data_IF_505463007292
#
_entry.id   IF_505463007292
#
_cell.length_a   1.000
_cell.length_b   1.000
_cell.length_c   1.000
_cell.angle_alpha   90.00
_cell.angle_beta   90.00
_cell.angle_gamma   90.00
#
_symmetry.space_group_name_H-M   'P 1'
#
loop_
_entity.id
_entity.type
_entity.pdbx_description
1 polymer ?
#
# COMPACT_ATOMS: atom_id res chain seq x y z
N UNK A 1 12.37 -55.51 15.50
CA UNK A 1 13.79 -56.68 14.60
C UNK A 1 13.70 -56.06 13.03
N UNK A 2 14.36 -55.96 12.32
CA UNK A 2 14.53 -55.62 11.13
C UNK A 2 14.59 -56.69 9.77
N UNK A 3 13.80 -56.43 8.77
CA UNK A 3 14.19 -56.92 7.62
C UNK A 3 14.29 -56.40 6.45
N UNK A 4 15.12 -55.67 6.02
CA UNK A 4 16.29 -56.05 4.91
C UNK A 4 15.75 -55.92 3.62
N UNK A 5 15.44 -55.33 2.42
CA UNK A 5 15.97 -55.14 0.99
C UNK A 5 15.61 -55.88 0.07
N UNK A 6 14.75 -55.40 -0.82
CA UNK A 6 15.78 -55.61 -2.14
C UNK A 6 15.36 -54.51 -3.37
N UNK A 7 16.49 -54.00 -3.95
CA UNK A 7 16.50 -53.83 -5.31
C UNK A 7 16.46 -54.42 -6.43
N UNK A 8 15.23 -54.13 -7.43
CA UNK A 8 15.71 -55.06 -8.51
C UNK A 8 15.54 -54.34 -9.80
N UNK A 9 17.16 -54.07 -10.90
CA UNK A 9 17.40 -53.39 -11.73
C UNK A 9 16.87 -53.96 -12.94
N UNK A 10 16.41 -53.08 -14.05
CA UNK A 10 15.91 -53.56 -15.42
C UNK A 10 15.86 -52.94 -16.48
N UNK A 11 16.83 -52.87 -16.73
CA UNK A 11 17.56 -52.42 -18.40
C UNK A 11 16.98 -52.85 -19.57
N UNK A 12 16.07 -52.19 -20.32
CA UNK A 12 16.34 -52.77 -21.68
C UNK A 12 16.40 -51.55 -22.71
N UNK A 13 16.78 -51.50 -23.71
CA UNK A 13 17.43 -50.68 -24.73
C UNK A 13 16.37 -51.49 -25.99
N UNK A 14 15.95 -50.57 -27.06
CA UNK A 14 16.71 -50.23 -28.51
C UNK A 14 15.36 -49.57 -29.00
N UNK A 15 15.35 -48.91 -30.30
CA UNK A 15 15.85 -48.65 -31.18
C UNK A 15 15.47 -47.08 -31.63
N UNK A 16 16.35 -46.60 -31.97
CA UNK A 16 16.00 -44.94 -33.38
C UNK A 16 15.68 -45.61 -34.57
N UNK A 17 15.00 -44.46 -35.33
CA UNK A 17 15.33 -44.20 -36.44
C UNK A 17 15.17 -42.74 -37.06
N UNK A 18 15.96 -42.52 -37.53
CA UNK A 18 16.17 -41.12 -38.17
C UNK A 18 16.12 -41.32 -39.70
N UNK A 19 15.57 -39.70 -40.07
CA UNK A 19 15.06 -39.64 -41.83
C UNK A 19 15.77 -38.20 -41.91
N UNK A 20 17.20 -38.50 -42.35
CA UNK A 20 17.50 -36.88 -43.18
C UNK A 20 17.46 -36.82 -44.65
N UNK A 21 16.99 -36.05 -44.85
CA UNK A 21 17.54 -35.74 -46.64
C UNK A 21 18.00 -34.36 -46.93
N UNK A 22 18.89 -34.08 -47.21
CA UNK A 22 19.50 -32.85 -47.81
C UNK A 22 19.75 -32.85 -49.12
N UNK A 23 19.95 -31.44 -49.68
CA UNK A 23 20.49 -31.06 -50.78
C UNK A 23 20.05 -30.63 -51.81
N UNK A 24 20.40 -29.26 -52.66
CA UNK A 24 21.08 -28.48 -53.06
C UNK A 24 20.72 -27.27 -53.67
N UNK A 25 21.28 -25.80 -53.27
CA UNK A 25 21.18 -24.96 -54.09
C UNK A 25 20.63 -24.66 -55.09
N UNK A 26 20.19 -23.37 -55.40
CA UNK A 26 20.25 -22.33 -56.48
C UNK A 26 19.81 -21.29 -56.22
N UNK A 27 21.18 -20.17 -56.99
CA UNK A 27 20.91 -18.80 -56.39
C UNK A 27 20.87 -18.05 -57.49
N UNK A 28 19.65 -16.73 -57.30
CA UNK A 28 19.18 -15.57 -58.31
C UNK A 28 18.49 -14.71 -57.19
N UNK A 29 19.12 -13.41 -57.50
CA UNK A 29 18.30 -12.13 -56.14
C UNK A 29 17.63 -11.93 -57.03
N UNK A 30 16.35 -11.45 -56.25
CA UNK A 30 15.86 -10.20 -56.44
C UNK A 30 15.24 -9.48 -54.75
N UNK A 31 15.04 -7.78 -54.87
CA UNK A 31 13.76 -7.28 -54.86
C UNK A 31 13.25 -7.54 -52.98
N UNK A 32 13.71 -6.63 -52.20
CA UNK A 32 13.08 -6.33 -51.20
C UNK A 32 11.18 -5.96 -51.38
N UNK A 33 10.93 -6.42 -50.02
CA UNK A 33 9.40 -6.27 -49.34
C UNK A 33 9.63 -6.43 -47.71
N UNK A 34 10.31 -5.83 -47.39
CA UNK A 34 9.63 -5.98 -45.30
C UNK A 34 8.28 -4.73 -45.94
N UNK A 35 7.26 -5.43 -45.25
CA UNK A 35 6.15 -5.29 -45.04
C UNK A 35 6.53 -5.10 -43.14
N UNK A 36 6.74 -3.48 -43.58
CA UNK A 36 6.86 -2.23 -42.31
C UNK A 36 4.85 -1.77 -42.22
N UNK A 37 4.64 -2.49 -41.26
CA UNK A 37 4.01 -1.43 -40.46
C UNK A 37 4.33 -0.90 -39.66
N UNK A 38 3.35 0.45 -40.00
CA UNK A 38 3.88 1.84 -39.34
C UNK A 38 4.16 1.65 -37.95
N UNK A 39 4.58 1.77 -37.02
CA UNK A 39 4.82 2.01 -35.90
C UNK A 39 4.00 3.13 -35.61
N UNK A 40 3.13 3.69 -35.45
CA UNK A 40 2.65 4.80 -34.70
C UNK A 40 3.69 6.20 -34.16
N UNK A 41 4.37 6.52 -34.41
CA UNK A 41 5.48 7.69 -33.62
C UNK A 41 4.28 8.20 -32.85
N UNK A 42 5.44 8.03 -31.90
CA UNK A 42 5.24 8.33 -30.24
C UNK A 42 4.47 9.77 -30.33
N UNK A 43 3.69 9.72 -29.81
CA UNK A 43 2.64 11.02 -29.66
C UNK A 43 3.12 11.33 -28.42
N UNK A 44 3.94 12.77 -29.02
CA UNK A 44 4.40 13.74 -28.00
C UNK A 44 2.98 13.96 -26.90
N UNK A 45 2.97 13.61 -26.17
CA UNK A 45 1.59 14.09 -24.94
C UNK A 45 2.36 15.42 -24.24
N UNK A 46 2.56 16.38 -24.93
CA UNK A 46 2.62 17.82 -24.78
C UNK A 46 1.00 18.37 -24.06
N UNK A 47 1.19 18.10 -22.40
CA UNK A 47 0.28 19.10 -21.84
C UNK A 47 -0.29 18.28 -20.69
N UNK A 48 0.38 17.16 -19.46
CA UNK A 48 0.00 17.62 -18.22
C UNK A 48 1.02 18.52 -17.46
N UNK A 49 0.48 19.75 -17.39
CA UNK A 49 1.10 20.36 -16.21
C UNK A 49 0.85 20.29 -14.93
N UNK A 50 2.08 19.66 -14.38
CA UNK A 50 1.72 19.17 -12.84
C UNK A 50 0.61 20.31 -12.22
N UNK A 51 -0.19 19.63 -11.50
CA UNK A 51 -1.22 20.43 -11.04
C UNK A 51 -0.67 20.70 -9.57
N UNK A 52 0.22 21.38 -9.70
CA UNK A 52 0.80 21.81 -8.39
C UNK A 52 -0.11 22.46 -7.06
N UNK A 53 -0.91 21.72 -6.49
CA UNK A 53 -1.53 21.97 -5.18
C UNK A 53 -0.91 23.42 -4.57
N UNK A 54 -1.37 24.63 -4.42
CA UNK A 54 -0.38 25.67 -3.78
C UNK A 54 -0.47 25.46 -2.16
N UNK A 55 0.59 24.82 -1.69
CA UNK A 55 0.96 25.32 0.07
C UNK A 55 1.54 23.81 0.04
N UNK A 56 1.89 22.72 -0.63
CA UNK A 56 2.58 21.64 -0.10
C UNK A 56 3.51 21.35 -1.04
N UNK A 57 5.05 21.45 -0.52
CA UNK A 57 6.43 21.42 -1.04
C UNK A 57 6.26 19.81 -1.64
N UNK A 58 5.58 19.79 -2.87
CA UNK A 58 5.75 18.46 -3.73
C UNK A 58 6.87 17.82 -4.01
N UNK A 59 6.99 16.44 -3.56
CA UNK A 59 8.10 15.50 -3.57
C UNK A 59 8.33 15.56 -5.40
N UNK A 60 9.38 15.68 -5.91
CA UNK A 60 9.18 15.92 -7.17
C UNK A 60 9.51 14.49 -7.74
N UNK A 61 8.33 14.07 -8.67
CA UNK A 61 8.75 13.00 -9.91
C UNK A 61 9.62 12.11 -10.12
N UNK A 62 9.43 10.94 -9.93
CA UNK A 62 10.20 10.26 -10.34
C UNK A 62 10.38 9.98 -12.06
N UNK A 63 11.19 10.40 -12.38
CA UNK A 63 10.81 10.51 -14.23
C UNK A 63 11.87 9.33 -14.59
N UNK A 64 11.65 7.79 -13.55
CA UNK A 64 12.44 6.94 -13.88
C UNK A 64 12.00 5.63 -14.01
N UNK A 65 11.75 5.14 -15.51
CA UNK A 65 11.17 3.87 -15.89
C UNK A 65 10.90 3.01 -14.88
N UNK A 66 10.04 2.21 -14.40
CA UNK A 66 10.41 0.98 -13.42
C UNK A 66 9.36 -0.18 -14.51
N UNK A 67 9.19 -1.08 -13.70
CA UNK A 67 8.08 -2.77 -13.97
C UNK A 67 6.83 -1.75 -13.68
N UNK A 68 6.61 -1.30 -12.80
CA UNK A 68 5.12 -0.45 -13.15
C UNK A 68 4.54 0.61 -14.26
N UNK A 69 6.28 1.69 -13.72
CA UNK A 69 5.78 2.53 -15.05
C UNK A 69 6.81 2.21 -16.41
N UNK A 70 7.12 1.51 -17.66
CA UNK A 70 7.96 1.37 -18.33
C UNK A 70 8.19 2.55 -18.77
N UNK A 71 7.12 4.01 -19.37
CA UNK A 71 7.72 5.01 -19.60
C UNK A 71 8.10 5.87 -18.91
N UNK A 72 8.17 5.85 -17.56
CA UNK A 72 8.98 6.46 -16.67
C UNK A 72 8.43 8.38 -16.53
N UNK A 73 7.08 8.48 -16.95
CA UNK A 73 6.09 9.77 -16.88
C UNK A 73 5.58 9.99 -15.56
N UNK A 74 5.30 8.73 -14.67
CA UNK A 74 5.30 9.01 -13.29
C UNK A 74 3.24 8.42 -13.18
N UNK A 75 2.78 8.14 -14.18
CA UNK A 75 1.50 7.68 -14.53
C UNK A 75 1.23 6.54 -14.63
N UNK A 76 0.42 5.96 -13.25
CA UNK A 76 0.50 4.37 -12.87
C UNK A 76 -0.79 3.96 -13.59
N UNK A 77 -1.37 3.86 -14.86
CA UNK A 77 -2.73 3.28 -15.36
C UNK A 77 -3.24 2.56 -14.53
N UNK A 78 -4.76 2.02 -13.85
CA UNK A 78 -5.80 1.53 -13.65
C UNK A 78 -5.96 0.84 -15.19
N UNK A 79 -5.99 -0.85 -14.84
CA UNK A 79 -6.27 -1.67 -15.80
C UNK A 79 -7.43 -2.97 -15.39
N UNK A 80 -8.72 -2.75 -15.97
CA UNK A 80 -9.84 -1.47 -16.20
C UNK A 80 -9.65 0.07 -14.99
N UNK A 81 -9.70 0.81 -15.91
CA UNK A 81 -10.24 1.85 -14.95
C UNK A 81 -11.57 1.84 -14.31
N UNK A 82 -11.90 2.33 -13.07
CA UNK A 82 -13.14 2.86 -12.92
C UNK A 82 -14.20 3.97 -13.30
N UNK A 83 -14.86 3.99 -14.18
CA UNK A 83 -15.25 4.92 -15.24
C UNK A 83 -17.03 5.20 -14.75
N UNK A 84 -17.64 6.17 -14.91
CA UNK A 84 -18.64 6.34 -14.79
C UNK A 84 -19.14 6.52 -13.54
N UNK A 85 -18.54 6.88 -12.67
CA UNK A 85 -18.89 6.77 -10.90
C UNK A 85 -19.46 8.09 -10.59
N UNK A 86 -21.00 8.23 -10.19
CA UNK A 86 -21.18 9.44 -9.10
C UNK A 86 -21.32 9.02 -7.52
N UNK A 87 -20.63 9.68 -6.90
CA UNK A 87 -20.38 10.18 -5.37
C UNK A 87 -21.68 9.53 -5.33
N UNK A 88 -21.98 8.63 -4.01
CA UNK A 88 -23.19 8.61 -3.43
C UNK A 88 -23.43 9.66 -2.76
N UNK A 89 -24.83 9.72 -2.44
CA UNK A 89 -25.60 10.94 -1.34
C UNK A 89 -26.04 10.34 -0.47
N UNK A 90 -25.88 8.69 -0.14
CA UNK A 90 -27.27 8.61 0.61
C UNK A 90 -26.79 7.95 1.86
N UNK A 91 -27.67 8.38 3.06
CA UNK A 91 -27.36 7.76 4.22
C UNK A 91 -27.72 7.16 5.05
N UNK A 92 -26.80 5.66 5.13
CA UNK A 92 -26.98 4.26 5.43
C UNK A 92 -27.67 4.18 6.95
N UNK A 93 -28.39 3.35 7.30
CA UNK A 93 -28.64 3.15 8.54
C UNK A 93 -27.41 2.75 9.51
N UNK A 94 -27.61 3.72 10.33
CA UNK A 94 -26.27 4.30 11.47
C UNK A 94 -25.50 2.64 12.20
N UNK A 95 -24.35 2.55 11.69
CA UNK A 95 -23.68 1.66 12.35
C UNK A 95 -22.04 2.30 13.37
N UNK A 96 -21.98 2.29 14.23
CA UNK A 96 -21.00 2.49 14.88
C UNK A 96 -19.92 2.14 13.99
N UNK A 97 -19.35 1.31 13.89
CA UNK A 97 -18.12 0.98 12.96
C UNK A 97 -18.45 0.04 11.97
N UNK A 98 -17.46 0.13 10.58
CA UNK A 98 -17.33 0.08 9.56
C UNK A 98 -15.95 -0.24 9.03
N UNK A 99 -14.92 -0.99 9.82
CA UNK A 99 -14.05 -0.99 9.59
C UNK A 99 -13.55 -2.70 9.69
N UNK A 100 -11.85 -2.96 9.33
CA UNK A 100 -11.33 -4.26 9.78
C UNK A 100 -9.74 -4.14 9.69
N UNK A 101 -8.77 -4.95 10.64
CA UNK A 101 -7.82 -4.76 11.12
C UNK A 101 -7.21 -5.68 9.97
N UNK A 102 -6.23 -4.67 9.25
CA UNK A 102 -4.70 -5.67 8.94
C UNK A 102 -3.70 -5.53 10.22
N UNK A 103 -3.24 -7.20 10.38
CA UNK A 103 -2.20 -6.95 11.36
C UNK A 103 -0.76 -7.23 11.20
N UNK A 104 0.33 -6.50 10.71
CA UNK A 104 1.15 -7.21 10.51
C UNK A 104 2.76 -6.68 10.97
N UNK A 105 3.15 -7.29 11.72
CA UNK A 105 4.61 -7.25 11.83
C UNK A 105 5.73 -6.40 11.44
N UNK A 106 6.99 -5.83 12.00
CA UNK A 106 7.66 -5.14 11.07
C UNK A 106 8.83 -6.02 10.58
N UNK A 107 9.23 -6.15 9.37
CA UNK A 107 9.83 -7.14 8.51
C UNK A 107 11.48 -6.79 8.84
N UNK A 108 11.87 -5.45 7.80
CA UNK A 108 13.41 -5.01 8.31
C UNK A 108 12.93 -3.68 7.57
N UNK A 109 14.66 -2.82 7.93
CA UNK A 109 14.39 -1.63 7.37
C UNK A 109 15.53 -1.51 6.68
N UNK A 110 15.02 -0.12 5.45
CA UNK A 110 16.26 -0.19 4.09
C UNK A 110 15.87 1.18 4.22
N UNK A 111 17.10 2.09 3.63
CA UNK A 111 17.28 3.54 2.71
C UNK A 111 16.53 3.40 1.22
N UNK A 112 15.38 3.02 1.28
CA UNK A 112 14.59 2.38 0.42
C UNK A 112 13.07 3.19 -0.33
N UNK A 113 12.79 3.66 -1.26
CA UNK A 113 11.69 3.98 -1.30
C UNK A 113 10.77 3.52 -2.75
N UNK A 114 10.28 2.26 -3.71
CA UNK A 114 9.59 2.04 -4.08
C UNK A 114 8.77 3.23 -5.22
N UNK A 115 8.13 4.12 -4.56
CA UNK A 115 6.67 5.18 -5.17
C UNK A 115 8.00 5.90 -5.31
N UNK A 116 8.67 6.82 -4.53
CA UNK A 116 9.31 7.58 -4.83
C UNK A 116 10.41 7.78 -5.58
N UNK A 117 11.37 6.39 -5.26
CA UNK A 117 13.01 6.11 -5.77
C UNK A 117 12.40 5.37 -6.07
N UNK A 118 11.70 4.42 -7.55
CA UNK A 118 11.70 3.38 -7.99
C UNK A 118 13.40 2.95 -8.50
N UNK A 119 13.63 1.86 -8.19
CA UNK A 119 14.70 0.94 -8.97
C UNK A 119 16.44 1.78 -7.96
N UNK A 120 16.20 2.19 -7.49
CA UNK A 120 17.02 3.38 -6.70
C UNK A 120 17.21 3.16 -5.66
N UNK A 121 17.93 1.83 -5.22
CA UNK A 121 18.30 1.57 -3.59
C UNK A 121 19.44 2.65 -2.84
N UNK A 122 18.89 2.73 -1.65
CA UNK A 122 19.65 3.62 -0.66
C UNK A 122 19.40 4.84 -1.01
N UNK A 123 18.44 5.62 -1.69
CA UNK A 123 18.13 6.94 -2.38
C UNK A 123 17.52 7.52 -1.47
N UNK A 124 16.62 7.18 -0.29
CA UNK A 124 15.60 7.76 0.59
C UNK A 124 16.35 7.83 1.84
N UNK A 125 15.47 8.21 3.14
CA UNK A 125 15.82 8.24 3.94
C UNK A 125 15.40 6.62 4.62
N UNK A 126 15.79 6.23 5.83
CA UNK A 126 15.81 4.64 6.51
C UNK A 126 14.43 4.61 6.48
N UNK A 127 13.37 3.55 6.30
CA UNK A 127 11.98 3.19 6.16
C UNK A 127 11.91 1.96 7.35
N UNK A 128 11.20 2.05 8.38
CA UNK A 128 10.01 0.64 8.44
C UNK A 128 9.45 0.03 7.57
N UNK A 129 9.82 -1.24 7.36
CA UNK A 129 8.77 -1.65 6.24
C UNK A 129 7.98 -2.89 7.22
N UNK A 130 6.75 -3.15 6.50
CA UNK A 130 5.70 -3.98 7.23
C UNK A 130 5.06 -4.70 6.35
N UNK A 131 4.34 -6.28 6.58
CA UNK A 131 3.09 -6.44 5.48
C UNK A 131 4.01 -7.35 4.65
N UNK A 132 4.62 -7.26 3.19
CA UNK A 132 4.92 -7.64 2.29
C UNK A 132 6.65 -7.73 3.29
N UNK A 133 7.48 -9.22 3.36
CA UNK A 133 8.66 -8.98 3.20
C UNK A 133 9.82 -9.02 2.04
N UNK A 134 9.45 -9.06 1.16
CA UNK A 134 9.92 -8.80 -0.50
C UNK A 134 10.10 -7.26 -0.29
N UNK A 135 9.42 -6.14 -0.02
CA UNK A 135 9.42 -5.06 -0.66
C UNK A 135 10.83 -4.23 -0.73
N UNK A 136 11.42 -3.21 -1.19
CA UNK A 136 12.47 -2.88 -1.37
C UNK A 136 12.62 -1.65 -2.52
N UNK A 137 13.23 -1.14 -2.75
CA UNK A 137 13.10 -0.18 -4.14
C UNK A 137 13.04 -0.66 -5.04
N UNK A 138 13.01 -2.09 -6.01
CA UNK A 138 12.29 -2.58 -6.86
C UNK A 138 11.33 -3.01 -7.11
N UNK A 139 10.49 -3.19 -5.65
CA UNK A 139 9.05 -3.49 -5.30
C UNK A 139 8.04 -3.21 -6.76
N UNK A 140 7.52 -3.46 -7.15
CA UNK A 140 6.27 -3.74 -8.37
C UNK A 140 4.98 -4.12 -7.79
N UNK A 141 3.92 -3.72 -7.91
CA UNK A 141 2.51 -4.56 -7.94
C UNK A 141 2.96 -6.17 -8.02
N UNK A 142 3.45 -6.37 -9.72
CA UNK A 142 3.63 -7.68 -9.29
C UNK A 142 4.65 -8.76 -8.34
N UNK A 143 5.86 -8.06 -8.22
CA UNK A 143 6.89 -8.52 -7.35
C UNK A 143 5.71 -9.16 -5.61
N UNK A 144 4.91 -7.98 -5.10
CA UNK A 144 4.08 -8.14 -4.22
C UNK A 144 3.49 -9.37 -3.73
N UNK A 145 2.98 -9.95 -4.79
CA UNK A 145 1.81 -10.83 -5.09
C UNK A 145 3.02 -11.91 -5.02
N UNK A 146 3.95 -12.37 -5.37
CA UNK A 146 5.10 -13.18 -5.54
C UNK A 146 5.50 -13.54 -3.50
N UNK A 147 5.71 -12.59 -2.69
CA UNK A 147 6.39 -12.34 -1.77
C UNK A 147 5.69 -13.27 -0.74
N UNK A 148 6.32 -12.86 0.53
CA UNK A 148 5.86 -13.67 1.46
C UNK A 148 5.10 -12.46 2.19
N UNK A 149 4.44 -12.91 3.76
CA UNK A 149 3.76 -11.61 4.44
C UNK A 149 4.25 -11.71 5.72
N UNK A 150 3.91 -10.40 6.55
CA UNK A 150 3.98 -11.15 8.00
C UNK A 150 2.62 -10.21 8.37
N UNK A 151 1.63 -10.14 7.89
CA UNK A 151 0.63 -9.42 7.83
C UNK A 151 -0.40 -11.31 8.42
N UNK A 152 -1.22 -11.31 9.16
CA UNK A 152 -1.86 -12.51 9.75
C UNK A 152 -2.65 -13.23 8.70
N UNK A 153 -3.44 -12.56 8.15
CA UNK A 153 -3.77 -12.80 6.49
C UNK A 153 -3.06 -13.51 5.52
N UNK A 154 -3.15 -14.07 5.15
CA UNK A 154 -1.82 -14.50 4.01
C UNK A 154 -2.09 -13.91 2.98
N UNK A 155 -3.49 -13.41 2.37
CA UNK A 155 -4.15 -12.58 1.66
C UNK A 155 -3.64 -11.31 1.56
N UNK A 156 -2.84 -10.96 2.57
CA UNK A 156 -2.68 -9.78 2.18
C UNK A 156 -0.68 -9.58 2.25
N UNK A 157 -0.37 -8.99 1.15
CA UNK A 157 0.77 -9.00 0.26
C UNK A 157 1.20 -7.55 0.30
N UNK A 158 0.40 -5.95 0.84
CA UNK A 158 0.67 -4.97 0.66
C UNK A 158 2.00 -4.49 1.26
N UNK A 159 2.61 -4.31 0.44
CA UNK A 159 3.15 -2.85 1.52
C UNK A 159 3.20 -1.62 1.82
N UNK A 160 3.59 -1.82 3.23
CA UNK A 160 3.44 -0.49 4.28
C UNK A 160 4.77 -0.13 4.38
N UNK A 161 5.05 1.20 5.01
CA UNK A 161 6.32 1.65 5.42
C UNK A 161 6.18 2.66 5.74
N UNK A 162 7.03 3.75 6.91
CA UNK A 162 6.71 4.75 7.24
C UNK A 162 8.58 5.16 8.06
N UNK A 163 8.63 6.61 7.98
CA UNK A 163 10.45 6.68 8.52
C UNK A 163 10.52 6.01 9.93
N UNK A 164 11.79 5.45 9.15
CA UNK A 164 11.68 4.49 11.08
C UNK A 164 12.62 5.66 11.45
N UNK A 165 11.95 4.64 13.18
CA UNK A 165 12.28 6.07 14.13
C UNK A 165 13.87 5.27 15.16
N UNK A 166 14.25 6.88 15.07
CA UNK A 166 15.64 6.54 16.49
C UNK A 166 15.38 7.67 17.32
N UNK A 167 15.69 6.69 18.83
CA UNK A 167 16.06 7.19 19.89
C UNK A 167 18.00 7.27 20.00
N UNK A 168 18.57 8.64 19.63
CA UNK A 168 20.02 8.71 19.65
C UNK A 168 20.17 8.44 17.88
N UNK A 169 21.15 7.26 17.66
CA UNK A 169 21.82 6.04 17.05
C UNK A 169 20.88 4.90 17.06
N UNK A 170 20.23 4.61 17.93
CA UNK A 170 19.78 3.44 18.34
C UNK A 170 18.72 3.33 17.37
N UNK A 171 17.90 2.35 16.68
CA UNK A 171 16.58 2.39 15.84
C UNK A 171 15.71 1.99 16.28
N UNK A 172 14.77 2.18 17.10
CA UNK A 172 13.30 1.61 17.62
C UNK A 172 12.50 1.28 16.45
N UNK A 173 12.19 0.16 16.77
CA UNK A 173 11.29 -0.63 15.94
C UNK A 173 9.89 -0.72 16.10
N UNK A 174 8.76 -0.55 15.98
CA UNK A 174 7.64 -0.61 16.80
C UNK A 174 7.52 -2.21 17.42
N UNK A 175 7.03 -2.51 18.57
CA UNK A 175 6.78 -3.99 19.21
C UNK A 175 6.20 -4.41 18.52
N UNK A 176 6.03 -6.23 18.18
CA UNK A 176 5.14 -6.91 17.83
C UNK A 176 4.18 -6.48 16.67
N UNK A 177 3.46 -7.41 16.63
CA UNK A 177 2.31 -7.07 15.51
C UNK A 177 1.53 -5.27 15.14
N UNK A 178 1.51 -4.69 14.05
CA UNK A 178 1.16 -3.40 14.57
C UNK A 178 -0.48 -3.15 13.86
N UNK A 179 -1.43 -2.55 14.47
CA UNK A 179 -2.82 -2.37 13.53
C UNK A 179 -2.53 -1.57 12.61
N UNK A 180 -3.37 -1.68 11.15
CA UNK A 180 -3.42 -1.12 10.43
C UNK A 180 -4.87 -0.90 10.24
N UNK A 181 -5.80 0.47 10.19
CA UNK A 181 -7.44 -0.19 10.13
C UNK A 181 -7.70 0.15 8.50
N UNK A 182 -8.72 -0.51 8.47
CA UNK A 182 -9.31 -0.38 6.74
C UNK A 182 -10.42 0.39 7.04
N UNK A 183 -10.84 1.22 7.07
CA UNK A 183 -12.06 2.32 7.30
C UNK A 183 -13.02 3.09 6.61
N UNK A 184 -14.44 3.06 6.63
CA UNK A 184 -15.31 3.86 6.11
C UNK A 184 -14.74 5.30 6.15
N UNK A 185 -14.28 6.29 5.06
CA UNK A 185 -14.17 7.66 5.38
C UNK A 185 -14.93 8.77 5.13
N UNK A 186 -16.42 7.64 4.32
CA UNK A 186 -17.54 8.19 3.53
C UNK A 186 -19.04 8.12 4.59
N UNK A 187 -19.69 8.39 4.32
CA UNK A 187 -20.80 8.18 5.04
C UNK A 187 -21.72 7.14 4.30
N UNK A 188 -21.97 7.33 3.03
CA UNK A 188 -22.30 5.78 2.61
C UNK A 188 -21.41 4.91 2.59
N UNK A 189 -20.84 4.19 3.38
CA UNK A 189 -20.21 2.85 3.46
C UNK A 189 -20.71 1.95 3.06
N UNK A 190 -21.48 2.20 2.52
CA UNK A 190 -21.81 0.77 1.50
C UNK A 190 -21.30 1.02 -0.24
N UNK A 191 -20.79 1.86 -0.19
CA UNK A 191 -20.53 2.64 -1.77
C UNK A 191 -18.84 2.44 -1.35
N UNK A 192 -18.17 1.50 -0.65
CA UNK A 192 -16.72 1.66 -0.87
C UNK A 192 -16.71 0.50 -1.40
N UNK A 193 -15.45 0.54 -1.99
CA UNK A 193 -14.67 -0.57 -3.11
C UNK A 193 -13.52 -1.40 -2.69
N UNK A 194 -13.36 -2.45 -3.19
CA UNK A 194 -11.99 -2.82 -2.34
C UNK A 194 -10.37 -2.03 -3.53
N UNK A 195 -9.54 -1.57 -2.68
CA UNK A 195 -8.56 -1.38 -3.51
C UNK A 195 -8.16 -2.10 -4.74
N UNK A 196 -7.79 -1.41 -5.61
CA UNK A 196 -7.34 -1.74 -6.82
C UNK A 196 -6.07 -2.00 -7.11
N UNK A 197 -5.43 -3.07 -7.73
CA UNK A 197 -3.82 -4.11 -7.22
C UNK A 197 -3.19 -2.94 -7.51
N UNK A 198 -2.07 -3.13 -7.07
CA UNK A 198 -0.93 -1.66 -7.43
C UNK A 198 -1.51 -0.65 -6.68
N UNK A 199 -2.53 -0.11 -6.45
CA UNK A 199 -2.66 1.46 -6.21
C UNK A 199 -1.64 1.35 -4.67
N UNK A 200 -1.21 2.69 -4.96
CA UNK A 200 0.06 3.19 -4.06
C UNK A 200 -0.20 4.99 -3.87
N UNK A 201 0.32 5.51 -2.41
CA UNK A 201 0.25 6.37 -2.19
C UNK A 201 1.13 6.87 -0.96
N UNK A 202 1.18 7.71 -0.83
CA UNK A 202 2.23 8.91 0.02
C UNK A 202 1.08 9.65 1.03
N UNK A 203 0.82 9.39 2.40
CA UNK A 203 0.33 10.10 3.28
C UNK A 203 1.15 11.36 4.47
N UNK A 204 0.73 12.68 3.94
CA UNK A 204 1.88 13.00 4.86
C UNK A 204 2.71 14.03 3.73
N UNK A 205 4.18 14.01 4.41
CA UNK A 205 5.43 14.81 3.80
C UNK A 205 6.56 14.77 4.97
N UNK A 206 8.12 14.27 4.01
CA UNK A 206 9.24 14.46 5.02
C UNK A 206 9.57 16.09 5.09
N UNK A 207 9.01 16.72 4.08
CA UNK A 207 9.20 18.42 4.00
C UNK A 207 8.19 19.25 4.86
N UNK A 208 7.24 18.83 5.33
CA UNK A 208 6.03 19.37 6.00
C UNK A 208 6.55 19.84 7.60
N UNK A 209 6.26 21.34 7.61
CA UNK A 209 6.27 21.86 8.49
C UNK A 209 5.57 20.99 9.68
N UNK A 210 5.45 21.76 11.00
CA UNK A 210 4.70 21.33 12.36
C UNK A 210 3.24 21.83 11.88
N UNK A 211 2.92 23.29 11.64
CA UNK A 211 1.43 23.46 11.37
C UNK A 211 1.10 22.82 10.13
N UNK A 212 1.48 22.13 9.12
CA UNK A 212 1.31 21.62 7.70
C UNK A 212 0.72 20.51 8.35
N UNK A 213 1.72 19.47 9.29
CA UNK A 213 1.16 18.26 10.01
C UNK A 213 0.26 18.53 10.86
N UNK A 214 -0.15 19.45 11.40
CA UNK A 214 -1.17 19.67 12.67
C UNK A 214 -2.43 19.89 11.38
N UNK A 215 -2.32 20.50 10.50
CA UNK A 215 -3.34 21.07 9.65
C UNK A 215 -3.93 19.79 8.85
N UNK A 216 -3.18 18.69 8.64
CA UNK A 216 -3.03 18.01 7.75
C UNK A 216 -4.57 17.40 7.95
N UNK A 217 -5.46 17.09 6.47
CA UNK A 217 -6.70 16.47 7.51
C UNK A 217 -6.87 15.16 7.73
N UNK A 218 -5.58 14.33 8.07
CA UNK A 218 -5.68 12.72 8.24
C UNK A 218 -4.93 13.27 9.50
N UNK A 219 -4.63 13.76 10.35
CA UNK A 219 -3.80 13.59 11.32
C UNK A 219 -4.59 13.57 13.08
N UNK A 220 -4.67 12.29 12.93
CA UNK A 220 -5.09 11.99 14.39
C UNK A 220 -4.75 12.42 15.54
N UNK A 221 -5.38 13.38 16.24
CA UNK A 221 -4.24 13.77 17.59
C UNK A 221 -3.11 13.75 18.10
N UNK A 222 -2.51 13.90 16.69
CA UNK A 222 -0.70 14.03 16.87
C UNK A 222 -0.21 13.03 17.47
N UNK A 223 1.55 12.69 17.93
CA UNK A 223 1.70 12.08 18.63
C UNK A 223 1.44 12.01 20.09
N UNK A 224 0.93 11.00 21.09
CA UNK A 224 0.54 10.43 22.10
C UNK A 224 1.65 9.34 22.60
N UNK A 225 1.65 9.60 23.96
CA UNK A 225 2.55 9.57 25.04
C UNK A 225 2.10 9.36 26.19
N UNK A 226 1.06 8.07 26.92
CA UNK A 226 0.43 8.12 27.97
C UNK A 226 -0.35 9.31 28.22
N UNK A 227 -0.12 10.29 28.80
CA UNK A 227 -1.60 11.24 28.81
C UNK A 227 -1.25 12.39 28.08
N UNK A 228 0.30 12.32 27.61
CA UNK A 228 0.72 13.32 26.60
C UNK A 228 -0.36 13.10 25.08
N UNK A 229 -0.97 13.92 24.95
CA UNK A 229 -1.61 13.64 23.45
C UNK A 229 -1.84 15.30 22.82
N UNK A 230 -1.88 15.39 21.47
CA UNK A 230 -1.89 16.69 20.65
C UNK A 230 -0.57 17.12 20.52
N UNK A 231 0.31 16.37 20.54
CA UNK A 231 2.07 16.89 20.17
C UNK A 231 1.83 16.66 18.26
N UNK A 232 2.38 17.81 17.90
CA UNK A 232 2.53 17.94 16.52
C UNK A 232 4.46 17.78 16.53
N UNK A 233 4.53 17.96 17.36
CA UNK A 233 6.05 17.75 17.00
C UNK A 233 6.74 16.34 18.40
N UNK A 234 7.64 15.27 18.40
CA UNK A 234 7.61 15.02 19.87
C UNK A 234 7.49 15.51 20.91
N UNK A 235 6.56 14.77 21.72
CA UNK A 235 6.64 15.35 23.24
C UNK A 235 8.16 15.60 23.58
N UNK A 236 8.42 16.43 24.50
CA UNK A 236 9.80 16.74 25.61
C UNK A 236 9.89 15.57 26.11
N UNK A 237 9.03 15.04 26.94
CA UNK A 237 9.17 13.47 28.19
C UNK A 237 8.20 12.70 27.42
N UNK A 238 7.92 11.64 28.08
CA UNK A 238 7.21 10.59 28.18
C UNK A 238 7.18 9.56 29.19
N UNK A 239 6.07 9.11 29.68
CA UNK A 239 6.50 8.37 31.27
C UNK A 239 7.35 7.05 31.06
N UNK A 240 7.91 6.76 32.21
CA UNK A 240 8.95 5.75 32.12
C UNK A 240 8.64 4.51 32.50
N UNK A 241 7.18 4.46 32.86
CA UNK A 241 6.65 2.80 32.32
C UNK A 241 6.52 1.90 31.52
N UNK A 242 6.88 0.59 31.69
CA UNK A 242 7.55 -0.43 30.75
C UNK A 242 6.36 -0.54 29.65
N UNK A 243 4.69 0.04 30.50
CA UNK A 243 3.76 -0.12 29.08
C UNK A 243 3.35 1.11 28.47
N UNK A 244 4.60 2.07 28.56
CA UNK A 244 4.41 3.50 27.58
C UNK A 244 5.15 3.24 26.60
N UNK A 245 4.11 3.46 25.22
CA UNK A 245 4.61 3.65 24.07
C UNK A 245 4.82 4.87 23.13
N UNK A 246 5.71 5.90 22.60
CA UNK A 246 4.95 6.82 22.17
C UNK A 246 4.69 6.02 20.55
N UNK A 247 2.99 6.73 20.36
CA UNK A 247 2.26 6.49 19.27
C UNK A 247 1.81 7.26 18.05
N UNK A 248 1.14 7.46 17.15
CA UNK A 248 0.66 8.11 16.39
C UNK A 248 -0.18 7.23 15.61
N UNK A 249 -1.73 8.41 14.89
CA UNK A 249 -2.29 7.85 14.52
C UNK A 249 -2.40 8.60 12.84
N UNK A 250 -2.19 8.42 11.65
CA UNK A 250 -2.11 9.10 10.66
C UNK A 250 -3.43 8.08 9.48
N UNK A 251 -4.33 9.37 9.24
CA UNK A 251 -5.03 8.98 8.23
C UNK A 251 -5.21 9.14 6.81
N UNK A 252 -5.38 8.42 5.30
CA UNK A 252 -5.11 8.55 4.63
C UNK A 252 -6.19 8.66 3.76
N UNK A 253 -6.12 9.52 2.38
CA UNK A 253 -7.35 9.95 1.71
C UNK A 253 -7.79 8.77 1.29
N UNK A 254 -9.30 8.55 0.80
CA UNK A 254 -10.23 7.54 0.84
C UNK A 254 -10.85 7.83 -0.44
N UNK A 255 -10.82 8.55 -1.58
CA UNK A 255 -11.26 8.99 -2.47
C UNK A 255 -10.27 8.92 -3.63
N UNK A 256 -10.77 8.26 -4.73
CA UNK A 256 -9.77 8.13 -6.12
C UNK A 256 -10.70 8.38 -7.29
N UNK A 257 -9.95 8.69 -8.01
CA UNK A 257 -10.30 9.13 -9.37
C UNK A 257 -10.64 8.03 -10.28
N UNK A 258 -10.24 7.19 -9.83
CA UNK A 258 -10.78 6.08 -10.91
C UNK A 258 -9.61 5.50 -12.13
N UNK A 259 -8.55 6.48 -12.56
CA UNK A 259 -8.26 5.84 -13.49
C UNK A 259 -6.62 6.09 -13.48
N UNK A 260 -6.31 6.58 -12.35
CA UNK A 260 -4.27 6.26 -11.73
C UNK A 260 -4.31 5.56 -10.32
N UNK A 261 -3.76 4.33 -10.78
CA UNK A 261 -2.73 3.39 -9.35
C UNK A 261 -1.86 4.36 -8.61
N UNK A 262 -1.02 5.57 -9.32
CA UNK A 262 -0.23 5.84 -9.00
C UNK A 262 0.07 7.30 -10.12
N UNK A 263 0.64 8.89 -9.59
CA UNK A 263 0.21 9.93 -10.33
C UNK A 263 2.05 10.67 -9.79
N UNK A 264 2.17 11.57 -10.91
CA UNK A 264 3.58 11.77 -10.50
C UNK A 264 4.36 12.51 -9.38
N UNK A 265 3.03 12.91 -8.52
CA UNK A 265 3.79 13.34 -7.09
C UNK A 265 2.80 12.50 -5.91
N UNK A 266 2.78 11.11 -6.76
CA UNK A 266 2.06 9.73 -5.28
C UNK A 266 0.87 10.17 -4.52
N UNK A 267 0.51 11.22 -4.68
CA UNK A 267 -0.56 12.12 -3.82
C UNK A 267 -2.03 12.39 -5.14
N UNK A 268 -1.61 12.75 -6.17
CA UNK A 268 -2.83 13.99 -6.76
C UNK A 268 -4.00 12.96 -7.46
N UNK A 269 -4.05 11.65 -7.45
CA UNK A 269 -4.87 10.59 -7.65
C UNK A 269 -5.93 10.34 -6.62
N UNK A 270 -5.26 10.80 -5.34
CA UNK A 270 -6.38 10.35 -4.09
C UNK A 270 -6.18 12.17 -3.61
N UNK A 271 -7.72 11.66 -2.99
CA UNK A 271 -8.18 12.51 -2.20
C UNK A 271 -9.03 12.15 -0.63
N UNK A 272 -9.04 13.30 -0.03
CA UNK A 272 -9.75 13.39 1.30
C UNK A 272 -11.58 13.39 0.93
N UNK A 273 -12.46 12.65 1.56
CA UNK A 273 -13.91 13.21 1.22
C UNK A 273 -13.92 14.39 2.32
N UNK A 274 -15.11 15.15 1.35
CA UNK A 274 -15.49 16.44 1.57
C UNK A 274 -16.68 16.31 2.25
N UNK A 275 -16.95 17.68 2.94
CA UNK A 275 -18.30 17.96 3.73
C UNK A 275 -19.16 18.02 3.20
N UNK A 276 -20.08 17.68 2.56
CA UNK A 276 -21.72 17.88 1.95
C UNK A 276 -22.50 18.39 3.13
N UNK A 277 -22.56 18.92 4.46
CA UNK A 277 -23.69 19.27 4.91
C UNK A 277 -23.24 18.96 6.44
N UNK A 278 -24.67 19.03 7.26
CA UNK A 278 -25.01 18.01 8.07
C UNK A 278 -24.69 16.55 8.76
N UNK A 279 -23.32 16.57 9.37
CA UNK A 279 -22.54 15.36 9.09
C UNK A 279 -22.20 14.36 8.40
N UNK A 280 -22.17 14.77 7.12
CA UNK A 280 -22.46 14.29 5.43
C UNK A 280 -20.55 14.53 4.87
N UNK A 281 -20.56 13.15 4.86
CA UNK A 281 -19.13 12.67 3.97
C UNK A 281 -18.83 12.23 2.83
N UNK A 282 -18.72 12.68 1.37
CA UNK A 282 -18.52 11.73 0.53
C UNK A 282 -17.18 12.51 -0.29
N UNK A 283 -17.31 11.49 -1.53
CA UNK A 283 -16.11 11.98 -2.43
C UNK A 283 -16.38 13.47 -3.33
N UNK A 284 -15.27 14.02 -3.55
CA UNK A 284 -15.39 15.07 -4.77
C UNK A 284 -15.65 14.57 -6.09
N UNK A 285 -16.16 15.10 -7.06
CA UNK A 285 -16.71 14.35 -8.06
C UNK A 285 -15.42 14.31 -8.86
N UNK A 286 -14.58 14.76 -8.73
CA UNK A 286 -13.15 14.25 -9.57
C UNK A 286 -12.24 13.37 -9.23
N UNK A 287 -12.51 12.90 -7.77
CA UNK A 287 -12.10 11.32 -7.16
C UNK A 287 -13.14 10.43 -6.87
N UNK A 288 -14.57 10.28 -7.35
CA UNK A 288 -15.74 9.59 -7.29
C UNK A 288 -16.03 8.49 -6.63
N UNK A 289 -14.32 7.18 -6.69
CA UNK A 289 -14.49 6.34 -6.33
C UNK A 289 -14.35 6.66 -4.54
N UNK A 290 -15.27 5.65 -3.85
CA UNK A 290 -15.01 5.61 -2.75
C UNK A 290 -14.18 4.14 -1.97
N UNK A 291 -13.30 3.87 -1.88
CA UNK A 291 -12.33 3.20 -1.08
C UNK A 291 -11.78 3.19 0.46
N UNK A 292 -11.29 2.35 1.33
CA UNK A 292 -11.11 1.86 2.57
C UNK A 292 -10.30 3.23 3.09
N UNK A 293 -10.18 4.09 3.86
CA UNK A 293 -9.40 4.65 4.48
C UNK A 293 -8.27 4.18 5.38
N UNK A 294 -6.89 4.26 5.01
CA UNK A 294 -6.14 3.35 5.77
C UNK A 294 -5.57 4.16 6.96
N UNK A 295 -5.59 3.55 8.07
CA UNK A 295 -5.08 4.08 9.36
C UNK A 295 -4.21 3.54 9.80
N UNK A 296 -2.65 4.28 9.96
CA UNK A 296 -1.45 3.65 10.50
C UNK A 296 -1.91 3.83 12.18
N UNK A 297 -1.80 3.12 12.80
CA UNK A 297 -1.62 3.45 14.17
C UNK A 297 -0.35 2.82 14.80
N UNK A 298 0.55 3.19 15.27
CA UNK A 298 2.02 3.02 15.37
C UNK A 298 3.03 3.09 16.73
N UNK A 299 3.22 2.41 17.19
CA UNK A 299 3.25 2.50 18.57
C UNK A 299 5.29 1.75 19.06
N UNK A 300 5.77 2.80 19.30
CA UNK A 300 7.03 2.54 19.78
C UNK A 300 7.48 2.51 20.79
N UNK A 301 8.27 1.28 22.08
CA UNK A 301 8.73 1.02 23.11
C UNK A 301 9.84 2.34 23.41
N UNK A 302 9.44 3.38 22.69
CA UNK A 302 10.24 4.66 23.59
C UNK A 302 9.62 5.63 24.68
N UNK A 303 10.28 5.94 25.29
CA UNK A 303 9.51 6.41 26.65
C UNK A 303 10.98 7.40 27.60
N UNK A 304 10.44 8.01 28.90
CA UNK A 304 11.37 9.24 29.75
C UNK A 304 12.07 10.09 28.82
N UNK A 305 12.82 10.40 28.87
CA UNK A 305 13.73 11.63 27.47
C UNK A 305 13.77 11.43 26.36
N UNK A 306 12.74 12.30 25.81
CA UNK A 306 12.66 12.20 24.37
C UNK A 306 13.72 12.89 23.46
N UNK A 307 14.31 13.88 24.08
CA UNK A 307 15.33 14.90 23.33
C UNK A 307 15.92 14.63 22.13
N UNK A 308 16.25 13.31 22.33
CA UNK A 308 16.99 12.88 21.28
C UNK A 308 16.27 11.29 19.86
N UNK A 309 14.81 11.25 20.50
CA UNK A 309 14.00 11.02 19.42
C UNK A 309 13.59 12.06 18.17
N UNK A 310 13.65 11.22 16.83
CA UNK A 310 14.11 11.59 15.96
C UNK A 310 13.15 10.31 14.62
N UNK A 311 12.30 10.83 13.51
CA UNK A 311 12.49 9.80 12.54
C UNK A 311 13.41 9.97 11.39
N UNK A 312 13.76 9.44 10.82
CA UNK A 312 15.21 9.13 9.61
C UNK A 312 14.88 10.63 8.86
N UNK A 313 13.24 10.59 8.57
CA UNK A 313 12.89 12.14 7.83
C UNK A 313 13.10 13.49 8.83
N UNK A 314 13.77 12.85 9.97
CA UNK A 314 13.41 14.52 10.55
C UNK A 314 12.89 14.40 12.06
N UNK A 315 12.19 15.59 12.15
CA UNK A 315 11.13 15.99 12.90
C UNK A 315 9.95 15.12 13.57
N UNK A 316 9.14 15.16 14.64
CA UNK A 316 7.86 14.53 14.78
C UNK A 316 6.67 14.67 13.90
N UNK A 317 6.60 16.36 13.44
CA UNK A 317 5.89 16.28 11.94
C UNK A 317 6.16 15.97 10.92
N UNK A 318 7.63 15.17 10.56
CA UNK A 318 8.14 14.76 9.17
C UNK A 318 7.38 13.73 8.74
N UNK A 319 6.83 13.04 9.89
CA UNK A 319 5.97 11.74 9.68
C UNK A 319 4.81 11.59 8.37
N UNK A 320 5.25 10.60 8.07
CA UNK A 320 4.42 10.14 6.59
C UNK A 320 4.20 8.43 6.77
N UNK A 321 3.09 7.82 5.94
CA UNK A 321 3.71 6.68 5.42
C UNK A 321 3.22 6.38 4.08
N UNK A 322 3.55 4.73 3.56
CA UNK A 322 3.39 4.83 2.58
C UNK A 322 2.67 3.56 2.14
N UNK A 323 2.28 3.17 0.75
CA UNK A 323 1.04 2.01 0.88
C UNK A 323 1.05 1.53 -0.85
N UNK A 324 1.45 0.30 -1.07
CA UNK A 324 1.58 -0.13 -1.94
C UNK A 324 0.38 -1.11 -2.04
N UNK A 325 -0.61 -1.69 -2.50
CA UNK A 325 -1.24 -2.45 -2.76
C UNK A 325 -1.14 -3.75 -2.59
N UNK A 326 -0.85 -5.18 -2.52
CA UNK A 326 -0.43 -6.01 -2.82
C UNK A 326 -1.67 -7.12 -2.31
N UNK A 327 -2.85 -6.82 -1.97
CA UNK A 327 -3.76 -7.53 -1.09
C UNK A 327 -4.55 -8.81 -2.49
N UNK A 328 -4.81 -9.73 -2.29
CA UNK A 328 -5.46 -11.03 -2.73
C UNK A 328 -6.68 -10.33 -3.41
N UNK A 329 -7.10 -9.88 -4.56
CA UNK A 329 -7.84 -9.21 -4.79
C UNK A 329 -9.70 -9.95 -4.58
N UNK A 330 -9.68 -11.08 -4.70
CA UNK A 330 -10.87 -12.12 -3.53
C UNK A 330 -11.21 -12.10 -2.07
N UNK A 331 -9.67 -12.05 -1.26
CA UNK A 331 -10.04 -11.91 0.25
C UNK A 331 -10.05 -10.58 0.68
N UNK A 332 -9.28 -9.09 -0.16
CA UNK A 332 -9.73 -7.70 -0.03
C UNK A 332 -11.55 -7.36 -0.07
N UNK A 333 -11.99 -8.31 -1.48
CA UNK A 333 -13.48 -7.86 -1.77
C UNK A 333 -14.32 -8.39 -0.98
N UNK A 334 -13.87 -9.31 -0.50
CA UNK A 334 -14.90 -10.18 1.07
C UNK A 334 -14.54 -9.29 1.82
N UNK A 335 -13.44 -9.22 2.46
CA UNK A 335 -12.89 -8.43 3.70
C UNK A 335 -14.08 -6.99 3.55
N UNK A 336 -13.85 -6.39 2.60
CA UNK A 336 -14.61 -4.58 2.59
C UNK A 336 -15.92 -5.11 2.53
N UNK A 337 -16.39 -6.16 1.47
CA UNK A 337 -17.41 -6.14 1.47
C UNK A 337 -18.44 -6.75 2.97
N UNK A 338 -18.13 -7.36 3.86
CA UNK A 338 -18.29 -8.18 5.11
C UNK A 338 -18.36 -7.14 6.26
N UNK A 339 -17.44 -6.46 5.83
CA UNK A 339 -16.42 -5.73 7.20
C UNK A 339 -16.95 -3.69 7.50
N UNK A 340 -16.70 -3.57 5.95
CA UNK A 340 -16.91 -2.38 5.99
C UNK A 340 -18.48 -2.03 5.25
N UNK A 341 -18.50 -2.88 4.36
CA UNK A 341 -19.77 -2.38 3.97
C UNK A 341 -21.45 -2.76 4.70
N UNK A 342 -21.08 -4.10 5.63
CA UNK A 342 -21.33 -4.50 6.59
C UNK A 342 -21.80 -3.97 7.81
N UNK A 343 -20.87 -2.95 8.16
CA UNK A 343 -21.33 -1.79 9.10
C UNK A 343 -20.24 -2.29 10.57
N UNK A 344 -19.35 -3.24 10.31
CA UNK A 344 -19.00 -4.22 11.52
C UNK A 344 -17.61 -3.92 11.78
N UNK A 345 -16.95 -3.79 13.22
CA UNK A 345 -15.82 -3.93 13.65
C UNK A 345 -15.18 -5.39 13.52
N UNK A 346 -14.50 -5.39 12.62
CA UNK A 346 -13.49 -7.06 12.34
C UNK A 346 -12.49 -7.13 12.90
N UNK A 347 -11.86 -7.99 13.46
CA UNK A 347 -10.67 -8.37 13.17
C UNK A 347 -10.18 -8.94 11.91
N UNK A 348 -8.96 -9.37 12.26
CA UNK A 348 -8.08 -9.52 11.02
C UNK A 348 -8.57 -11.05 9.95
N UNK A 349 -9.56 -11.87 11.04
CA UNK A 349 -10.41 -12.78 10.31
C UNK A 349 -11.68 -12.57 10.01
N UNK A 350 -11.78 -11.04 9.68
CA UNK A 350 -13.62 -10.49 9.26
C UNK A 350 -14.27 -10.81 10.28
N UNK A 351 -13.91 -10.79 11.86
CA UNK A 351 -14.91 -11.53 12.37
C UNK A 351 -15.20 -10.52 13.88
N UNK A 352 -16.39 -10.26 13.62
CA UNK A 352 -16.46 -8.72 14.56
C UNK A 352 -17.22 -9.85 16.03
N UNK A 353 -17.08 -9.48 17.15
CA UNK A 353 -17.02 -9.55 18.53
C UNK A 353 -18.31 -9.32 19.22
N UNK A 354 -18.63 -8.23 18.92
CA UNK A 354 -19.42 -7.65 18.82
C UNK A 354 -20.93 -7.93 18.13
N UNK A 355 -20.50 -8.64 16.85
CA UNK A 355 -21.78 -9.09 15.94
C UNK A 355 -21.55 -10.17 15.79
N UNK A 356 -21.30 -11.70 16.90
CA UNK A 356 -20.44 -12.92 16.28
C UNK A 356 -22.01 -13.65 15.28
N UNK A 357 -22.75 -12.88 15.35
CA UNK A 357 -24.15 -14.31 14.39
C UNK A 357 -23.47 -13.50 13.14
N UNK A 358 -23.09 -12.41 12.59
CA UNK A 358 -22.47 -12.39 11.13
C UNK A 358 -21.46 -13.33 10.95
N UNK A 359 -20.74 -14.33 11.73
CA UNK A 359 -19.63 -15.12 11.48
C UNK A 359 -18.00 -14.57 10.97
N UNK A 360 -17.49 -15.09 10.41
CA UNK A 360 -16.01 -14.85 10.54
C UNK A 360 -16.03 -14.32 8.32
N UNK A 361 -15.61 -13.96 8.05
CA UNK A 361 -15.10 -13.91 6.42
C UNK A 361 -14.15 -15.09 6.31
N UNK A 362 -12.89 -14.94 6.81
CA UNK A 362 -11.86 -16.05 6.46
C UNK A 362 -11.65 -17.55 7.96
N UNK A 363 -11.15 -18.07 7.22
CA UNK A 363 -11.28 -19.35 8.10
C UNK A 363 -10.42 -19.10 8.89
N UNK A 364 -9.83 -20.56 10.18
CA UNK A 364 -9.13 -20.54 11.16
C UNK A 364 -7.57 -20.51 10.90
N UNK A 365 -7.13 -20.24 9.31
CA UNK A 365 -5.68 -20.26 8.90
C UNK A 365 -5.72 -18.84 8.28
N UNK A 366 -6.57 -17.89 8.41
CA UNK A 366 -7.29 -16.88 7.64
C UNK A 366 -7.31 -16.81 6.14
N UNK A 367 -7.72 -17.73 5.61
CA UNK A 367 -7.73 -17.23 4.55
C UNK A 367 -9.79 -17.82 4.17
N UNK A 368 -10.05 -17.51 2.78
CA UNK A 368 -10.98 -17.63 2.23
C UNK A 368 -11.54 -19.58 2.39
N UNK A 369 -12.72 -19.68 2.58
CA UNK A 369 -13.50 -20.82 2.90
C UNK A 369 -13.29 -21.52 1.94
#
# INVERSE_FOLDING_TARGET
>A
MPRRSRTLTGLLLFTSLTLTTAGVAGIAATANASTDKPVAAAGTHAGHAAYSMPGMPGMAASTKASGDDPDGDGYIMADPPVTGVTPSMEVPPSAYFHEFQAKCAPTHTAPDDPIVYPGQPGKSHDHTFMGNTTTNAYTTAASLETGDTTCLAPGDKSGYWMPSLFNGEQKILPEGVQTIYYKSGVTDYRSVRPFPKGLRYVVGSPMQTQDEFKNLKGTVEGWECGESFKNYDFPASCPTSRDTYLNLRLQAPSCWDGIHLDTPDHKSHMAYPVAGGANYNSCPADHPVALPMIEFKMAWPVNGNMSQVKLASGKGFSFHYDFMNGWDAATLDAMVTHCVKGGLQCDPHGYDENHPEKGAVLNGDYELP
#
